data_IF_680834590217
#
_entry.id   IF_680834590217
#
_cell.length_a   1.000
_cell.length_b   1.000
_cell.length_c   1.000
_cell.angle_alpha   90.00
_cell.angle_beta   90.00
_cell.angle_gamma   90.00
#
_symmetry.space_group_name_H-M   'P 1'
#
loop_
_entity.id
_entity.type
_entity.pdbx_description
1 polymer ?
#
# COMPACT_ATOMS: atom_id res chain seq x y z
N UNK A 1 -51.44 27.16 42.84
CA UNK A 1 -51.14 25.64 42.61
C UNK A 1 -50.28 26.67 41.10
N UNK A 2 -48.36 25.99 41.51
CA UNK A 2 -47.36 25.86 40.08
C UNK A 2 -47.42 24.65 39.59
N UNK A 3 -47.61 24.51 37.93
CA UNK A 3 -47.54 23.22 37.67
C UNK A 3 -45.92 23.22 37.04
N UNK A 4 -45.76 21.71 37.76
CA UNK A 4 -44.30 21.42 37.63
C UNK A 4 -43.69 20.61 36.32
N UNK A 5 -43.41 21.62 35.05
CA UNK A 5 -42.80 21.08 34.33
C UNK A 5 -42.15 19.51 34.13
N UNK A 6 -41.95 18.58 34.23
CA UNK A 6 -41.09 17.52 33.83
C UNK A 6 -40.67 17.48 32.32
N UNK A 7 -39.35 18.01 32.81
CA UNK A 7 -38.27 17.78 31.18
C UNK A 7 -37.74 16.58 30.44
N UNK A 8 -38.73 15.51 30.39
CA UNK A 8 -37.89 13.88 29.62
C UNK A 8 -36.57 14.59 28.79
N UNK A 9 -35.43 14.08 29.34
CA UNK A 9 -34.23 14.05 28.31
C UNK A 9 -33.73 13.19 27.48
N UNK A 10 -34.72 13.05 26.62
CA UNK A 10 -34.21 11.61 25.43
C UNK A 10 -32.90 11.57 25.59
N UNK A 11 -32.20 10.63 25.98
CA UNK A 11 -30.62 9.94 25.69
C UNK A 11 -31.28 9.29 24.41
N UNK A 12 -31.03 9.83 23.29
CA UNK A 12 -30.21 9.61 21.76
C UNK A 12 -28.90 8.03 22.28
N UNK A 13 -29.22 6.92 22.41
CA UNK A 13 -28.57 5.94 22.47
C UNK A 13 -28.38 6.26 20.88
N UNK A 14 -26.90 6.46 20.36
CA UNK A 14 -26.26 6.32 19.78
C UNK A 14 -25.83 5.19 19.38
N UNK A 15 -26.54 4.26 18.65
CA UNK A 15 -25.96 2.85 18.49
C UNK A 15 -24.62 3.12 17.75
N UNK A 16 -23.46 3.07 18.43
CA UNK A 16 -22.40 2.91 17.72
C UNK A 16 -22.10 1.41 16.49
N UNK A 17 -21.90 1.78 15.45
CA UNK A 17 -21.77 0.67 14.71
C UNK A 17 -20.00 0.50 14.68
N UNK A 18 -20.00 -0.40 14.67
CA UNK A 18 -18.83 -1.33 14.77
C UNK A 18 -17.98 -0.88 13.66
N UNK A 19 -17.14 -0.63 13.65
CA UNK A 19 -16.57 -0.10 12.43
C UNK A 19 -15.78 -1.29 11.68
N UNK A 20 -16.13 -1.22 10.12
CA UNK A 20 -16.03 -2.38 9.00
C UNK A 20 -14.33 -2.35 8.67
N UNK A 21 -13.66 -3.00 9.09
CA UNK A 21 -12.41 -3.59 9.11
C UNK A 21 -11.55 -4.46 8.51
N UNK A 22 -10.70 -4.13 7.88
CA UNK A 22 -9.57 -5.14 7.19
C UNK A 22 -8.46 -5.12 7.67
N UNK A 23 -7.96 -6.28 8.28
CA UNK A 23 -6.59 -6.25 8.92
C UNK A 23 -5.99 -7.61 8.30
N UNK A 24 -4.72 -7.37 8.13
CA UNK A 24 -3.54 -9.06 8.00
C UNK A 24 -2.64 -8.60 8.38
N UNK A 25 -1.66 -9.40 9.18
CA UNK A 25 -0.75 -9.14 9.84
C UNK A 25 -0.07 -10.44 9.37
N UNK A 26 -0.27 -11.15 8.05
CA UNK A 26 0.42 -11.85 7.22
C UNK A 26 0.98 -13.17 8.34
N UNK A 27 0.48 -13.57 8.95
CA UNK A 27 0.67 -14.71 9.62
C UNK A 27 0.15 -16.28 9.35
N UNK A 28 0.01 -16.14 8.09
CA UNK A 28 -0.79 -17.30 7.72
C UNK A 28 0.80 -17.96 7.34
N UNK A 29 0.19 -19.77 7.30
CA UNK A 29 1.16 -20.33 6.94
C UNK A 29 2.04 -20.63 5.53
N UNK A 30 0.90 -19.93 4.80
CA UNK A 30 1.44 -20.15 3.09
C UNK A 30 1.04 -19.17 2.48
N UNK A 31 1.68 -18.87 1.47
CA UNK A 31 1.08 -18.20 -0.06
C UNK A 31 -0.22 -18.39 -0.42
N UNK A 32 -0.46 -19.77 -0.25
CA UNK A 32 -2.00 -20.60 -1.03
C UNK A 32 -2.81 -19.86 0.74
N UNK A 33 -2.66 -20.15 1.37
CA UNK A 33 -3.46 -19.42 2.91
C UNK A 33 -4.01 -18.25 2.09
N UNK A 34 -2.80 -17.42 2.19
CA UNK A 34 -3.07 -15.83 2.15
C UNK A 34 -3.93 -15.44 0.91
N UNK A 35 -3.73 -16.33 -0.17
CA UNK A 35 -4.57 -15.87 -1.50
C UNK A 35 -5.95 -15.85 -1.04
N UNK A 36 -6.48 -17.34 -0.57
CA UNK A 36 -7.93 -17.15 0.29
C UNK A 36 -8.38 -16.52 1.61
N UNK A 37 -7.62 -15.39 1.79
CA UNK A 37 -7.91 -14.49 1.93
C UNK A 37 -8.02 -13.51 1.03
N UNK A 38 -8.20 -13.61 -0.16
CA UNK A 38 -8.74 -12.43 -1.35
C UNK A 38 -7.18 -11.60 -1.70
N UNK A 39 -5.85 -12.00 -1.46
CA UNK A 39 -4.77 -11.74 -1.63
C UNK A 39 -4.60 -12.18 -3.39
N UNK A 40 -4.17 -11.15 -4.39
CA UNK A 40 -4.07 -11.90 -5.68
C UNK A 40 -2.46 -11.44 -6.11
N UNK A 41 -1.64 -12.36 -6.11
CA UNK A 41 0.06 -12.55 -6.75
C UNK A 41 -0.65 -12.19 -8.24
N UNK A 42 0.30 -11.31 -8.24
CA UNK A 42 0.94 -10.86 -10.02
C UNK A 42 1.71 -11.77 -10.82
N UNK A 43 1.44 -12.46 -11.45
CA UNK A 43 2.07 -12.96 -12.46
C UNK A 43 1.73 -12.74 -14.18
N UNK A 44 1.40 -11.79 -14.21
CA UNK A 44 1.78 -10.90 -15.61
C UNK A 44 2.45 -9.71 -15.91
N UNK A 45 3.63 -9.88 -16.90
CA UNK A 45 4.04 -8.88 -17.30
C UNK A 45 3.55 -7.50 -17.41
N UNK A 46 4.27 -6.47 -17.53
CA UNK A 46 3.59 -4.88 -17.65
C UNK A 46 3.66 -4.14 -16.91
N UNK A 47 3.22 -2.64 -17.21
CA UNK A 47 3.68 -1.66 -16.20
C UNK A 47 3.17 -2.14 -15.16
N UNK A 48 3.83 -1.43 -13.64
CA UNK A 48 5.44 -0.64 -13.82
C UNK A 48 6.54 -1.58 -13.71
N UNK A 49 7.65 -0.79 -14.18
CA UNK A 49 8.72 -1.59 -14.21
C UNK A 49 9.23 -2.24 -15.28
N UNK A 50 10.19 -3.21 -14.99
CA UNK A 50 10.67 -3.58 -16.40
C UNK A 50 10.19 -4.55 -17.19
N UNK A 51 10.66 -4.04 -18.20
CA UNK A 51 9.68 -4.58 -19.67
C UNK A 51 9.98 -5.72 -19.78
N UNK A 52 9.16 -7.15 -19.70
CA UNK A 52 9.84 -8.51 -19.54
C UNK A 52 10.46 -8.84 -18.58
N UNK A 53 10.69 -8.02 -17.21
CA UNK A 53 10.86 -8.68 -16.13
C UNK A 53 9.70 -9.92 -15.73
N UNK A 54 10.24 -10.98 -15.36
CA UNK A 54 8.98 -11.74 -14.25
C UNK A 54 8.52 -11.07 -13.09
N UNK A 55 7.12 -11.78 -12.82
CA UNK A 55 6.44 -11.84 -11.65
C UNK A 55 5.89 -12.99 -11.10
N UNK A 56 5.29 -12.79 -10.02
CA UNK A 56 5.04 -14.39 -9.62
C UNK A 56 5.11 -14.61 -8.08
N UNK A 57 4.54 -15.62 -7.94
CA UNK A 57 4.75 -16.17 -6.14
C UNK A 57 6.11 -16.60 -6.01
N UNK A 58 7.23 -16.50 -6.90
CA UNK A 58 8.13 -17.04 -6.44
C UNK A 58 9.34 -15.59 -5.84
N UNK A 59 8.85 -14.64 -5.93
CA UNK A 59 8.97 -13.42 -5.56
C UNK A 59 8.49 -12.97 -4.33
N UNK A 60 7.55 -13.46 -3.62
CA UNK A 60 7.01 -13.21 -2.70
C UNK A 60 7.11 -14.62 -1.37
N UNK A 61 7.25 -14.10 -0.08
CA UNK A 61 7.28 -14.76 0.98
C UNK A 61 7.08 -14.99 2.07
N UNK A 62 6.43 -16.11 2.92
CA UNK A 62 6.12 -15.35 4.72
C UNK A 62 7.32 -15.74 5.07
N UNK A 63 8.21 -15.02 5.77
CA UNK A 63 9.11 -14.90 6.80
C UNK A 63 8.75 -15.06 8.36
N UNK A 64 9.38 -15.87 8.82
CA UNK A 64 9.41 -15.84 10.35
C UNK A 64 9.73 -14.23 11.05
N UNK A 65 8.88 -13.52 11.81
CA UNK A 65 9.34 -12.52 12.34
C UNK A 65 9.96 -12.19 13.16
N UNK A 66 11.49 -11.69 13.30
CA UNK A 66 12.24 -12.33 14.62
C UNK A 66 11.50 -11.39 15.65
N UNK A 67 10.69 -10.57 15.84
CA UNK A 67 10.22 -10.01 17.26
C UNK A 67 9.21 -10.30 17.61
N UNK A 68 8.60 -11.71 17.18
CA UNK A 68 6.88 -11.94 17.50
C UNK A 68 7.09 -13.25 17.16
N UNK A 69 6.80 -14.00 18.44
CA UNK A 69 6.89 -15.49 18.20
C UNK A 69 5.61 -16.36 17.98
N UNK A 70 5.74 -17.07 16.58
CA UNK A 70 4.66 -17.21 15.82
C UNK A 70 4.32 -16.62 14.41
N UNK A 71 4.85 -14.89 14.77
CA UNK A 71 4.60 -13.95 13.93
C UNK A 71 4.93 -14.23 12.78
N UNK A 72 4.51 -13.94 11.48
CA UNK A 72 5.41 -13.93 9.94
C UNK A 72 5.29 -12.28 9.45
N UNK A 73 6.42 -12.29 8.18
CA UNK A 73 6.07 -10.62 7.82
C UNK A 73 5.43 -11.46 6.30
N UNK A 74 4.86 -10.60 5.79
CA UNK A 74 5.33 -10.38 4.30
C UNK A 74 6.27 -9.90 3.51
N UNK A 75 7.19 -10.60 2.90
CA UNK A 75 8.84 -10.53 2.00
C UNK A 75 8.63 -10.01 0.51
N UNK A 76 8.51 -9.32 0.07
CA UNK A 76 8.70 -8.87 -1.61
C UNK A 76 10.50 -8.64 -1.96
N UNK A 77 10.48 -9.56 -2.76
CA UNK A 77 11.76 -9.88 -3.76
C UNK A 77 11.82 -9.10 -5.29
N UNK A 78 12.88 -8.02 -5.23
CA UNK A 78 13.15 -7.96 -6.28
C UNK A 78 14.29 -8.41 -6.87
N UNK A 79 14.55 -8.59 -8.31
CA UNK A 79 16.19 -8.85 -8.64
C UNK A 79 16.31 -8.60 -9.80
N UNK A 80 17.57 -7.97 -10.41
CA UNK A 80 18.14 -7.56 -11.65
C UNK A 80 19.80 -8.06 -11.54
N UNK A 81 19.74 -7.99 -13.07
CA UNK A 81 21.20 -7.75 -13.47
C UNK A 81 21.44 -6.61 -14.10
N UNK A 82 20.08 -6.01 -14.49
CA UNK A 82 20.01 -5.17 -15.47
C UNK A 82 19.78 -5.43 -16.78
N UNK A 83 19.40 -6.87 -16.87
CA UNK A 83 18.55 -7.05 -18.11
C UNK A 83 17.29 -7.81 -17.88
N UNK A 84 16.32 -7.88 -18.90
CA UNK A 84 14.90 -8.11 -18.43
C UNK A 84 14.49 -9.54 -18.47
N UNK A 85 15.65 -10.47 -19.03
CA UNK A 85 15.48 -11.88 -18.43
C UNK A 85 15.99 -12.55 -17.40
N UNK A 86 16.54 -11.55 -16.53
CA UNK A 86 17.72 -11.86 -15.27
C UNK A 86 16.78 -11.29 -14.66
N UNK A 87 15.46 -10.30 -14.64
CA UNK A 87 14.93 -9.37 -13.84
C UNK A 87 13.49 -10.17 -13.28
N UNK A 88 13.59 -9.86 -11.79
CA UNK A 88 12.26 -10.08 -11.23
C UNK A 88 11.65 -9.17 -10.45
N UNK A 89 10.53 -9.33 -10.52
CA UNK A 89 9.95 -7.61 -9.44
C UNK A 89 8.47 -8.23 -8.87
N UNK A 90 8.09 -7.89 -7.54
CA UNK A 90 7.03 -8.68 -7.12
C UNK A 90 5.55 -7.74 -6.61
N UNK A 91 4.77 -8.41 -6.64
CA UNK A 91 3.87 -7.23 -6.34
C UNK A 91 1.95 -8.62 -5.85
N UNK A 92 1.94 -8.00 -4.92
CA UNK A 92 0.41 -8.21 -3.82
C UNK A 92 -0.96 -7.23 -4.00
N UNK A 93 -1.68 -7.98 -4.45
CA UNK A 93 -2.91 -6.81 -4.31
C UNK A 93 -4.18 -7.43 -3.68
N UNK A 94 -5.36 -6.86 -2.81
CA UNK A 94 -5.85 -7.42 -2.36
C UNK A 94 -7.05 -7.10 -3.21
N UNK A 95 -8.22 -7.89 -3.15
CA UNK A 95 -9.85 -7.41 -3.78
C UNK A 95 -9.89 -5.80 -3.56
N UNK A 96 -10.20 -5.51 -5.18
CA UNK A 96 -10.62 -4.29 -4.81
C UNK A 96 -12.25 -3.81 -4.38
N UNK A 97 -11.98 -2.88 -3.13
CA UNK A 97 -13.08 -2.97 -2.45
C UNK A 97 -13.31 -1.66 -1.31
N UNK A 98 -12.00 -1.10 -1.51
CA UNK A 98 -11.40 0.30 -0.27
C UNK A 98 -11.58 1.63 -1.10
N UNK A 99 -12.16 2.63 -0.49
CA UNK A 99 -12.76 3.70 -0.97
C UNK A 99 -12.12 5.23 0.21
N UNK A 100 -13.23 5.16 1.43
CA UNK A 100 -13.16 5.87 1.81
C UNK A 100 -12.69 5.53 3.59
N UNK A 101 -12.25 5.83 4.19
CA UNK A 101 -11.39 5.21 5.22
C UNK A 101 -9.95 5.44 5.78
N UNK A 102 -9.88 5.18 6.69
CA UNK A 102 -7.74 5.24 7.35
C UNK A 102 -7.32 4.02 6.41
N UNK A 103 -6.56 3.75 5.65
CA UNK A 103 -5.45 2.83 5.20
C UNK A 103 -4.09 3.09 6.04
N UNK A 104 -3.74 2.28 6.00
CA UNK A 104 -2.45 2.53 7.25
C UNK A 104 -1.25 0.98 6.58
N UNK A 105 -0.01 0.67 7.03
CA UNK A 105 0.66 -0.42 7.13
C UNK A 105 1.53 -0.09 7.90
N UNK A 106 2.65 -1.04 8.29
CA UNK A 106 3.90 -1.19 8.59
C UNK A 106 4.63 -2.02 8.03
N UNK A 107 5.60 -0.92 7.26
CA UNK A 107 6.64 -1.12 6.08
C UNK A 107 8.13 -1.25 6.74
N UNK A 108 8.69 -2.34 6.60
CA UNK A 108 10.47 -2.31 6.53
C UNK A 108 11.04 -1.76 4.81
N UNK A 109 11.26 -0.52 4.62
CA UNK A 109 12.37 -0.24 3.78
C UNK A 109 13.94 -0.32 4.08
N UNK A 110 14.16 -0.92 2.57
CA UNK A 110 15.73 -0.62 2.54
C UNK A 110 16.52 0.33 2.10
N UNK A 111 17.53 0.95 2.34
CA UNK A 111 18.60 1.56 1.44
C UNK A 111 18.96 1.28 0.63
N UNK A 112 19.61 -0.12 1.19
CA UNK A 112 20.84 -0.68 0.03
C UNK A 112 20.34 -2.23 -0.73
N UNK A 113 20.36 -2.67 -1.38
CA UNK A 113 19.88 -3.86 -1.80
C UNK A 113 20.91 -5.54 -0.64
N UNK A 114 20.39 -5.77 -0.51
CA UNK A 114 20.51 -7.31 0.29
C UNK A 114 21.69 -7.88 -0.18
N UNK A 115 21.63 -8.21 -1.55
CA UNK A 115 23.23 -8.44 -2.53
C UNK A 115 23.18 -8.01 -3.67
N UNK A 116 24.67 -7.55 -4.06
CA UNK A 116 25.21 -6.96 -4.96
C UNK A 116 25.67 -5.39 -4.70
N UNK A 117 25.51 -4.59 -6.05
CA UNK A 117 26.43 -3.38 -5.32
C UNK A 117 25.07 -2.58 -5.94
N UNK A 118 25.40 -1.14 -4.67
CA UNK A 118 23.92 -0.47 -4.69
C UNK A 118 23.63 0.43 -5.97
N UNK A 119 22.98 1.00 -6.02
CA UNK A 119 22.66 2.53 -7.08
C UNK A 119 21.69 2.18 -8.01
N UNK A 120 20.62 0.78 -8.07
CA UNK A 120 19.25 1.16 -9.17
C UNK A 120 18.75 1.59 -8.61
N UNK A 121 17.27 1.97 -9.39
CA UNK A 121 16.44 2.85 -8.81
C UNK A 121 15.34 1.88 -8.64
N UNK A 122 15.18 1.48 -7.52
CA UNK A 122 13.94 0.47 -6.94
C UNK A 122 13.26 1.43 -6.31
N UNK A 123 12.13 0.93 -6.20
CA UNK A 123 10.60 1.73 -5.91
C UNK A 123 10.50 0.39 -4.76
N UNK A 124 9.70 1.37 -3.36
CA UNK A 124 9.05 0.27 -2.79
C UNK A 124 7.74 0.97 -2.13
N UNK A 125 6.89 0.23 -2.40
CA UNK A 125 5.29 0.66 -2.52
C UNK A 125 4.22 0.17 -1.32
N UNK A 126 3.31 1.30 -0.65
CA UNK A 126 2.15 0.67 -0.39
C UNK A 126 1.03 1.44 -1.04
N UNK A 127 0.29 1.12 -1.71
CA UNK A 127 -0.87 1.86 -2.19
C UNK A 127 -2.15 1.37 -2.73
N UNK A 128 -2.81 1.93 -2.77
CA UNK A 128 -4.50 1.50 -3.22
C UNK A 128 -4.79 2.29 -4.95
N UNK A 129 -5.01 1.69 -5.44
CA UNK A 129 -5.47 1.84 -7.08
C UNK A 129 -6.93 1.09 -7.72
N UNK A 130 -7.23 1.38 -8.57
CA UNK A 130 -8.41 0.97 -9.51
C UNK A 130 -7.78 1.13 -11.26
N UNK A 131 -8.07 -0.13 -11.60
CA UNK A 131 -7.94 -0.17 -12.96
C UNK A 131 -7.72 0.95 -13.75
N UNK A 132 -6.73 1.48 -14.53
CA UNK A 132 -7.27 2.32 -15.38
C UNK A 132 -7.44 1.54 -16.73
N UNK A 133 -8.96 2.11 -17.57
CA UNK A 133 -9.42 1.58 -18.26
C UNK A 133 -9.23 1.81 -19.89
N UNK A 134 -9.06 3.23 -19.82
CA UNK A 134 -7.89 3.85 -21.09
C UNK A 134 -7.20 5.41 -20.82
N UNK A 135 -6.39 5.89 -21.61
CA UNK A 135 -5.86 7.23 -21.25
C UNK A 135 -6.97 7.99 -20.69
N UNK A 136 -5.94 8.69 -19.58
CA UNK A 136 -7.12 9.91 -18.95
C UNK A 136 -8.39 9.63 -18.60
N UNK A 137 -8.63 8.59 -17.98
CA UNK A 137 -9.87 7.62 -17.16
C UNK A 137 -10.19 8.68 -15.95
N UNK A 138 -11.26 9.34 -16.15
CA UNK A 138 -12.02 10.15 -15.19
C UNK A 138 -12.23 9.38 -13.85
N UNK A 139 -12.26 8.15 -14.13
CA UNK A 139 -12.72 7.62 -12.83
C UNK A 139 -11.65 6.32 -12.03
N UNK A 140 -10.25 7.02 -13.04
CA UNK A 140 -9.10 6.40 -12.32
C UNK A 140 -8.68 6.84 -11.02
N UNK A 141 -8.50 5.93 -10.17
CA UNK A 141 -8.76 6.21 -8.45
C UNK A 141 -6.97 5.62 -8.36
N UNK A 142 -5.72 6.60 -7.38
CA UNK A 142 -4.96 5.62 -6.93
C UNK A 142 -4.01 6.69 -5.85
N UNK A 143 -3.97 5.97 -4.61
CA UNK A 143 -3.20 6.70 -3.55
C UNK A 143 -1.64 5.88 -3.57
N UNK A 144 -0.90 6.71 -3.19
CA UNK A 144 0.71 5.92 -3.09
C UNK A 144 1.76 6.42 -2.41
N UNK A 145 2.70 5.42 -1.41
CA UNK A 145 3.38 5.60 -0.77
C UNK A 145 4.57 4.99 -1.84
N UNK A 146 5.12 5.67 -1.87
CA UNK A 146 6.36 5.17 -2.82
C UNK A 146 7.88 5.49 -2.41
N UNK A 147 8.66 4.65 -1.75
CA UNK A 147 10.12 5.34 -1.05
C UNK A 147 11.13 4.58 -2.45
N UNK A 148 12.09 5.83 -2.74
CA UNK A 148 13.00 5.16 -3.95
C UNK A 148 14.44 5.64 -3.34
N UNK A 149 14.92 4.53 -2.56
CA UNK A 149 16.33 4.50 -1.95
C UNK A 149 16.83 5.15 -2.52
N UNK A 150 17.73 4.81 -3.94
CA UNK A 150 18.49 5.75 -5.12
C UNK A 150 18.48 6.53 -5.70
N UNK A 151 16.96 7.11 -5.01
CA UNK A 151 16.44 8.10 -6.38
C UNK A 151 15.41 7.75 -7.32
N UNK A 152 15.00 8.30 -8.34
CA UNK A 152 14.44 8.14 -9.68
C UNK A 152 14.13 9.16 -10.04
N UNK A 153 13.42 9.30 -11.53
CA UNK A 153 12.20 9.90 -12.60
C UNK A 153 13.46 11.62 -12.47
N UNK A 154 14.84 11.65 -13.08
CA UNK A 154 15.43 12.17 -13.06
C UNK A 154 16.00 12.70 -11.68
N UNK A 155 16.46 12.47 -10.58
CA UNK A 155 17.00 12.91 -9.39
C UNK A 155 17.70 11.85 -8.56
N UNK A 156 18.54 11.89 -7.80
CA UNK A 156 19.22 11.24 -7.41
C UNK A 156 19.20 11.10 -5.61
N UNK A 157 18.51 11.88 -5.30
CA UNK A 157 17.57 12.08 -3.90
C UNK A 157 16.87 10.55 -3.69
N UNK A 158 17.23 10.20 -2.36
CA UNK A 158 16.40 9.29 -1.54
C UNK A 158 15.38 10.23 -1.11
N UNK A 159 13.69 9.83 -1.23
CA UNK A 159 12.90 10.15 -0.87
C UNK A 159 11.80 9.26 -0.73
N UNK A 160 11.00 9.63 -0.06
CA UNK A 160 9.37 9.11 0.03
C UNK A 160 8.26 10.10 -0.62
N UNK A 161 7.60 9.54 -1.63
CA UNK A 161 6.32 10.16 -2.23
C UNK A 161 5.51 9.78 -1.68
N UNK A 162 4.33 10.94 -0.95
CA UNK A 162 2.93 10.74 -0.98
C UNK A 162 1.99 11.26 -2.02
N UNK A 163 1.54 10.33 -3.18
CA UNK A 163 0.97 10.86 -3.94
C UNK A 163 -0.88 9.99 -3.97
N UNK A 164 -1.24 11.37 -4.87
CA UNK A 164 -2.79 10.82 -5.16
C UNK A 164 -3.31 11.36 -6.73
N UNK A 165 -3.45 10.32 -7.26
CA UNK A 165 -3.70 10.84 -8.32
C UNK A 165 -5.78 11.32 -8.95
N UNK A 166 -5.29 11.84 -10.19
CA UNK A 166 -6.34 12.00 -10.57
C UNK A 166 -6.34 11.35 -12.01
N UNK A 167 -5.18 11.42 -12.53
CA UNK A 167 -5.81 10.58 -13.77
C UNK A 167 -4.35 10.33 -14.41
N UNK A 168 -3.70 9.31 -15.32
CA UNK A 168 -2.70 8.91 -16.20
C UNK A 168 -3.03 8.82 -17.73
N UNK A 169 -1.68 8.83 -18.64
CA UNK A 169 -1.74 8.03 -19.81
C UNK A 169 -0.18 7.67 -19.84
N UNK A 170 -0.42 6.43 -20.22
CA UNK A 170 0.81 5.51 -20.01
C UNK A 170 2.20 5.93 -20.97
N UNK A 171 1.38 6.17 -21.91
CA UNK A 171 2.43 6.15 -23.32
C UNK A 171 1.85 7.12 -24.68
N UNK A 172 2.42 8.26 -24.91
CA UNK A 172 3.89 8.67 -23.94
C UNK A 172 3.35 8.91 -22.52
N UNK A 173 4.13 9.08 -21.87
CA UNK A 173 3.78 9.58 -20.60
C UNK A 173 3.14 10.97 -20.06
N UNK A 174 2.37 11.34 -19.59
CA UNK A 174 1.86 12.37 -18.74
C UNK A 174 0.63 12.17 -17.82
N UNK A 175 0.94 12.75 -16.82
CA UNK A 175 0.06 12.57 -15.63
C UNK A 175 -0.66 13.50 -14.81
N UNK A 176 -1.71 13.40 -13.97
CA UNK A 176 -2.04 14.57 -13.34
C UNK A 176 -2.39 14.07 -11.87
N UNK A 177 -1.37 14.57 -10.75
CA UNK A 177 -1.41 14.53 -9.96
C UNK A 177 -1.21 15.33 -8.96
N UNK A 178 -1.38 14.98 -7.74
CA UNK A 178 -0.66 15.29 -6.59
C UNK A 178 0.38 15.04 -5.83
N UNK A 179 1.69 15.46 -5.82
CA UNK A 179 2.72 14.61 -5.00
C UNK A 179 3.44 15.73 -4.26
N UNK A 180 3.36 14.58 -2.66
CA UNK A 180 4.46 15.59 -1.78
C UNK A 180 5.59 14.56 -1.27
N UNK A 181 6.69 15.15 -1.38
CA UNK A 181 8.37 14.72 -1.49
C UNK A 181 8.80 14.87 -0.35
N UNK A 182 9.01 14.00 0.61
CA UNK A 182 10.22 13.65 2.06
C UNK A 182 10.95 13.15 1.54
N UNK A 183 11.83 14.24 1.48
CA UNK A 183 13.80 13.95 1.53
C UNK A 183 13.70 12.90 2.35
N UNK A 184 14.36 11.89 2.84
CA UNK A 184 14.80 10.89 3.98
C UNK A 184 15.78 9.80 3.65
N UNK A 185 16.26 9.47 3.99
CA UNK A 185 16.90 8.10 4.49
C UNK A 185 15.94 7.36 5.06
N UNK A 186 15.17 6.33 4.65
CA UNK A 186 14.30 5.65 5.79
C UNK A 186 14.68 4.10 6.12
N UNK A 187 15.80 3.96 5.52
CA UNK A 187 15.94 2.21 5.90
C UNK A 187 15.47 1.70 7.80
N UNK A 188 14.46 0.89 7.81
CA UNK A 188 13.94 0.29 8.31
C UNK A 188 12.65 0.16 8.83
N UNK A 189 11.99 0.03 9.50
CA UNK A 189 10.32 0.16 10.17
C UNK A 189 9.51 1.36 10.19
N UNK A 190 8.96 1.81 9.25
CA UNK A 190 8.30 2.58 9.26
C UNK A 190 6.41 2.44 9.13
N UNK A 191 5.26 3.34 9.61
CA UNK A 191 4.04 3.32 9.72
C UNK A 191 3.64 4.08 8.63
N UNK A 192 3.00 4.06 7.27
CA UNK A 192 2.84 4.75 6.59
C UNK A 192 0.93 4.90 6.84
N UNK A 193 0.72 5.67 6.31
CA UNK A 193 -1.27 6.05 6.71
C UNK A 193 -1.29 7.12 6.01
N UNK A 194 -3.17 6.55 5.04
CA UNK A 194 -3.66 7.63 4.48
C UNK A 194 -4.91 7.44 5.02
N UNK A 195 -5.42 9.10 5.35
CA UNK A 195 -6.73 9.07 5.71
C UNK A 195 -7.73 9.62 4.73
N UNK A 196 -8.72 8.70 4.23
CA UNK A 196 -9.29 9.56 2.94
C UNK A 196 -10.91 9.57 3.21
N UNK A 197 -11.20 11.04 3.16
CA UNK A 197 -12.62 11.57 3.68
C UNK A 197 -13.49 11.75 2.19
N UNK A 198 -14.52 12.87 2.12
CA UNK A 198 -15.21 13.18 1.19
C UNK A 198 -14.64 13.58 0.06
N UNK A 199 -13.27 14.84 0.52
CA UNK A 199 -12.77 15.70 -0.19
C UNK A 199 -11.36 15.62 0.01
N UNK A 200 -10.47 14.97 0.84
CA UNK A 200 -9.51 15.06 1.15
C UNK A 200 -8.56 13.68 1.33
N UNK A 201 -7.19 13.34 0.97
CA UNK A 201 -6.29 12.74 1.36
C UNK A 201 -5.42 13.16 2.47
N UNK A 202 -5.28 12.89 3.47
CA UNK A 202 -4.30 13.41 4.47
C UNK A 202 -3.21 12.25 4.82
N UNK A 203 -2.25 12.30 4.59
CA UNK A 203 -0.59 11.80 4.66
C UNK A 203 -0.06 11.65 5.80
N UNK A 204 0.19 10.85 6.53
CA UNK A 204 1.50 10.93 7.71
C UNK A 204 2.23 9.31 7.78
N UNK A 205 3.43 9.70 8.06
CA UNK A 205 4.06 8.75 8.15
C UNK A 205 4.78 8.90 9.91
N UNK A 206 4.97 8.02 10.03
CA UNK A 206 5.26 7.37 12.07
C UNK A 206 4.57 8.19 12.89
N UNK A 207 3.06 8.36 12.66
CA UNK A 207 2.04 9.11 13.39
C UNK A 207 2.05 10.96 12.78
N UNK A 208 3.49 11.06 12.29
CA UNK A 208 3.18 12.68 12.16
C UNK A 208 2.46 13.24 10.47
N UNK A 209 2.18 14.24 10.31
CA UNK A 209 1.24 14.55 9.60
C UNK A 209 2.41 15.10 8.46
N UNK A 210 2.20 14.92 6.95
CA UNK A 210 3.19 14.94 5.88
C UNK A 210 2.39 16.44 5.22
N UNK A 211 1.18 15.79 4.92
CA UNK A 211 0.51 16.26 3.61
C UNK A 211 -1.21 16.42 3.68
N UNK A 212 -1.45 16.93 3.03
CA UNK A 212 -2.96 16.75 2.64
C UNK A 212 -3.25 16.87 0.74
N UNK A 213 -3.70 16.20 0.48
CA UNK A 213 -4.16 16.00 -1.20
C UNK A 213 -5.81 16.51 -1.31
N UNK A 214 -6.28 16.88 -2.37
CA UNK A 214 -7.89 17.23 -2.59
C UNK A 214 -7.69 17.62 -3.57
N UNK A 215 -9.06 18.39 -4.08
CA UNK A 215 -9.70 18.38 -5.42
C UNK A 215 -10.18 17.61 -6.37
N UNK A 216 -9.10 17.29 -7.03
CA UNK A 216 -9.42 16.58 -8.44
C UNK A 216 -8.32 15.29 -7.73
N UNK A 217 -7.25 15.74 -7.52
CA UNK A 217 -6.44 14.34 -7.11
C UNK A 217 -7.16 13.47 -5.38
N UNK A 218 -8.87 12.97 -5.95
CA UNK A 218 -9.61 11.96 -5.29
C UNK A 218 -10.01 10.88 -5.23
N UNK A 219 -9.80 9.50 -4.59
CA UNK A 219 -10.46 8.75 -5.00
C UNK A 219 -11.94 8.83 -5.60
N UNK A 220 -12.38 8.21 -6.52
CA UNK A 220 -14.05 8.08 -6.79
C UNK A 220 -14.63 6.74 -6.95
N UNK A 221 -13.65 5.66 -6.84
CA UNK A 221 -14.17 4.83 -7.07
C UNK A 221 -13.35 3.32 -6.15
N UNK A 222 -13.98 2.37 -6.09
CA UNK A 222 -13.15 1.36 -4.91
C UNK A 222 -11.54 1.06 -5.83
N UNK A 223 -11.01 1.05 -4.78
CA UNK A 223 -9.46 0.44 -4.68
C UNK A 223 -9.26 -0.87 -4.34
N UNK A 224 -8.03 -1.32 -4.92
CA UNK A 224 -7.50 -2.37 -4.31
C UNK A 224 -6.04 -1.98 -3.20
N UNK A 225 -6.19 -2.44 -1.92
CA UNK A 225 -4.64 -2.44 -1.53
C UNK A 225 -3.67 -3.20 -2.14
N UNK A 226 -2.81 -2.70 -2.66
CA UNK A 226 -1.79 -3.15 -2.96
C UNK A 226 0.14 -3.11 -1.91
N UNK A 227 0.88 -3.47 -2.49
CA UNK A 227 2.67 -3.53 -2.29
C UNK A 227 2.93 -4.21 -3.30
N UNK A 228 4.15 -3.46 -3.89
CA UNK A 228 4.98 -3.44 -4.75
C UNK A 228 6.49 -3.44 -4.71
N UNK A 229 7.23 -4.06 -5.55
CA UNK A 229 8.75 -3.66 -5.34
C UNK A 229 9.30 -3.87 -6.68
N UNK A 230 9.92 -2.88 -7.58
CA UNK A 230 10.05 -2.69 -8.48
C UNK A 230 11.14 -2.27 -8.94
N UNK A 231 11.59 -1.75 -10.07
CA UNK A 231 13.06 -1.52 -10.53
C UNK A 231 11.98 0.05 -11.58
N UNK A 232 12.64 0.72 -11.74
CA UNK A 232 12.71 1.96 -13.12
C UNK A 232 13.67 1.13 -13.99
N UNK A 233 13.05 0.91 -15.47
CA UNK A 233 14.27 0.92 -16.29
C UNK A 233 15.32 1.81 -16.46
N UNK A 234 14.90 3.29 -16.30
CA UNK A 234 16.05 4.35 -16.14
C UNK A 234 17.26 4.41 -15.40
N UNK A 235 18.43 3.73 -15.52
CA UNK A 235 19.04 4.37 -14.43
C UNK A 235 19.61 2.82 -13.49
N UNK A 236 19.05 1.87 -14.33
CA UNK A 236 19.97 0.45 -14.08
C UNK A 236 21.06 0.61 -14.01
N UNK A 237 21.82 -0.38 -12.82
CA UNK A 237 23.27 -0.85 -13.37
C UNK A 237 23.39 -1.59 -14.36
N UNK A 238 24.76 -1.60 -15.21
CA UNK A 238 24.58 -2.30 -16.14
C UNK A 238 24.82 -4.00 -15.72
N UNK A 239 24.68 -5.20 -16.95
CA UNK A 239 25.23 -6.40 -16.56
C UNK A 239 26.05 -6.73 -16.06
N UNK A 240 27.43 -5.62 -16.07
CA UNK A 240 29.02 -6.07 -15.51
C UNK A 240 28.70 -5.90 -14.19
N UNK A 241 27.81 -4.98 -13.43
CA UNK A 241 27.61 -5.08 -12.16
C UNK A 241 27.16 -6.64 -11.37
N UNK A 242 26.78 -7.24 -12.34
CA UNK A 242 26.06 -8.70 -11.72
C UNK A 242 24.28 -8.54 -10.95
N UNK A 243 24.18 -9.51 -10.05
CA UNK A 243 23.14 -9.72 -9.32
C UNK A 243 22.72 -9.21 -8.64
N UNK A 244 21.47 -7.92 -8.22
CA UNK A 244 21.35 -7.28 -7.48
C UNK A 244 20.02 -8.08 -7.01
N UNK A 245 19.93 -7.92 -5.48
CA UNK A 245 18.53 -8.26 -4.88
C UNK A 245 18.06 -7.36 -4.07
N UNK A 246 17.19 -6.96 -4.12
CA UNK A 246 16.01 -5.85 -3.22
C UNK A 246 15.49 -6.84 -2.30
N UNK A 247 14.86 -5.70 -1.26
CA UNK A 247 14.10 -6.78 -0.31
C UNK A 247 13.05 -5.72 0.03
N UNK A 248 12.08 -6.06 0.97
CA UNK A 248 10.84 -5.19 1.23
C UNK A 248 9.88 -5.44 2.81
N UNK A 249 9.79 -5.68 3.66
CA UNK A 249 8.82 -6.29 4.43
C UNK A 249 7.48 -5.81 4.94
N UNK A 250 6.59 -6.16 5.10
CA UNK A 250 5.19 -5.91 5.68
C UNK A 250 5.34 -6.33 6.99
N UNK A 251 4.51 -5.72 8.38
CA UNK A 251 4.66 -6.64 9.34
C UNK A 251 3.11 -6.89 9.40
N UNK A 252 2.26 -5.79 8.85
CA UNK A 252 0.85 -5.62 8.76
C UNK A 252 0.32 -4.57 8.10
N UNK A 253 -0.84 -4.72 7.71
CA UNK A 253 -1.87 -3.68 7.09
C UNK A 253 -3.43 -3.53 7.64
N UNK A 254 -4.08 -2.42 7.78
CA UNK A 254 -5.10 -2.09 8.19
C UNK A 254 -5.87 -1.28 7.49
N UNK A 255 -7.21 -1.19 7.13
CA UNK A 255 -8.27 -0.31 6.69
C UNK A 255 -9.57 -0.76 7.68
N UNK A 256 -9.57 0.85 8.07
CA UNK A 256 -11.18 1.26 8.74
C UNK A 256 -11.81 2.22 7.56
N UNK A 257 -12.84 1.50 6.95
CA UNK A 257 -14.08 1.74 5.90
C UNK A 257 -14.53 2.75 6.81
N UNK A 258 -14.81 4.23 5.80
CA UNK A 258 -15.07 4.83 6.22
C UNK A 258 -15.27 5.85 7.65
N UNK A 259 -14.23 5.71 8.21
CA UNK A 259 -13.42 5.85 9.67
C UNK A 259 -12.09 6.71 9.57
N UNK A 260 -11.85 7.97 9.82
CA UNK A 260 -11.25 8.48 10.51
C UNK A 260 -10.40 8.83 11.51
N UNK A 261 -9.66 7.40 11.35
CA UNK A 261 -8.88 6.91 12.71
C UNK A 261 -7.47 7.73 12.80
N UNK A 262 -6.96 8.21 14.21
CA UNK A 262 -5.84 8.70 14.26
C UNK A 262 -4.66 7.70 14.23
N UNK A 263 -3.19 7.97 14.58
CA UNK A 263 -2.06 6.88 14.18
C UNK A 263 -2.12 6.44 15.87
N UNK A 264 -2.55 7.06 16.92
CA UNK A 264 -2.82 6.12 17.61
C UNK A 264 -3.74 5.32 18.20
N UNK A 265 -5.04 5.55 17.38
CA UNK A 265 -6.52 4.73 16.83
C UNK A 265 -5.74 3.48 16.55
N UNK A 266 -5.46 3.99 15.17
CA UNK A 266 -4.56 2.42 13.89
C UNK A 266 -4.09 1.87 15.26
N UNK A 267 -2.84 2.04 15.71
CA UNK A 267 -1.67 1.43 16.60
C UNK A 267 -2.65 0.90 17.50
N UNK A 268 -3.34 1.40 18.07
CA UNK A 268 -4.45 0.50 19.29
C UNK A 268 -5.04 -0.79 18.80
N UNK A 269 -5.99 -0.24 17.80
CA UNK A 269 -6.69 -1.50 17.13
C UNK A 269 -5.64 -2.44 16.46
N UNK A 270 -4.27 -2.40 15.75
CA UNK A 270 -3.58 -3.48 15.80
C UNK A 270 -2.79 -4.21 16.94
N UNK A 271 -2.93 -3.93 17.73
CA UNK A 271 -2.24 -4.32 18.73
C UNK A 271 -3.43 -5.50 20.11
N UNK A 272 -5.09 -4.15 20.13
CA UNK A 272 -5.96 -5.11 20.00
C UNK A 272 -6.39 -6.38 19.63
N UNK A 273 -6.36 -6.39 17.81
CA UNK A 273 -6.59 -7.75 16.98
C UNK A 273 -5.40 -8.81 17.72
N UNK A 274 -3.52 -8.64 17.16
CA UNK A 274 -3.11 -9.11 17.93
C UNK A 274 -2.93 -9.81 19.00
N UNK A 275 -3.38 -9.45 20.34
CA UNK A 275 -4.01 -9.53 21.58
C UNK A 275 -5.17 -10.39 21.48
N UNK A 276 -5.96 -10.10 20.80
CA UNK A 276 -6.84 -11.66 20.54
C UNK A 276 -6.84 -12.54 19.72
N UNK A 277 -5.43 -12.79 18.88
CA UNK A 277 -4.99 -13.47 18.05
C UNK A 277 -5.41 -13.31 16.71
N UNK A 278 -5.90 -12.52 16.26
CA UNK A 278 -6.24 -12.15 15.12
C UNK A 278 -5.90 -12.05 13.95
N UNK A 279 -4.87 -12.79 13.51
CA UNK A 279 -4.09 -12.48 12.44
C UNK A 279 -4.43 -12.24 10.59
N UNK A 280 -6.09 -12.21 10.35
CA UNK A 280 -6.49 -11.88 9.52
C UNK A 280 -8.38 -11.48 9.49
N UNK A 281 -8.70 -10.57 9.52
CA UNK A 281 -10.04 -10.12 9.62
C UNK A 281 -10.55 -9.22 8.50
N UNK A 282 -11.53 -9.60 7.92
CA UNK A 282 -12.32 -8.87 6.73
C UNK A 282 -13.80 -8.74 6.43
N UNK A 283 -14.15 -7.76 7.24
CA UNK A 283 -15.37 -6.95 7.36
C UNK A 283 -16.22 -5.83 6.37
N UNK A 284 -14.80 -5.27 5.36
CA UNK A 284 -15.05 -5.01 4.10
C UNK A 284 -15.92 -4.97 3.21
N UNK A 285 -17.26 -5.18 2.92
CA UNK A 285 -17.97 -5.99 1.65
C UNK A 285 -17.40 -5.63 0.34
N UNK A 286 -17.50 -6.82 0.06
CA UNK A 286 -17.33 -6.40 -1.35
C UNK A 286 -18.45 -5.61 -2.42
N UNK A 287 -17.95 -5.43 -3.16
CA UNK A 287 -19.08 -4.93 -4.19
C UNK A 287 -19.79 -5.69 -5.06
N UNK A 288 -21.43 -6.17 -5.53
CA UNK A 288 -21.95 -6.79 -6.32
C UNK A 288 -22.22 -6.14 -7.46
N UNK A 289 -22.09 -6.85 -8.88
CA UNK A 289 -20.79 -7.82 -8.79
C UNK A 289 -19.17 -7.56 -8.43
N UNK A 290 -18.35 -8.73 -8.04
CA UNK A 290 -17.44 -8.46 -7.79
C UNK A 290 -16.36 -7.71 -8.58
N UNK A 291 -15.28 -6.45 -8.51
CA UNK A 291 -14.89 -5.94 -9.45
C UNK A 291 -13.44 -7.06 -9.37
N UNK A 292 -13.06 -6.70 -10.74
CA UNK A 292 -11.94 -6.94 -10.98
C UNK A 292 -10.46 -6.41 -10.19
N UNK A 293 -9.64 -7.41 -9.85
CA UNK A 293 -8.53 -7.18 -9.34
C UNK A 293 -7.63 -6.53 -10.39
N UNK A 294 -6.66 -5.06 -9.51
CA UNK A 294 -5.85 -4.18 -10.56
C UNK A 294 -4.21 -5.15 -10.95
N UNK A 295 -3.89 -5.86 -9.89
CA UNK A 295 -2.73 -6.33 -10.26
C UNK A 295 -2.15 -6.73 -11.16
N UNK A 296 -2.66 -6.72 -12.42
CA UNK A 296 -2.16 -6.80 -14.33
C UNK A 296 -3.13 -5.25 -14.10
N UNK A 297 -2.19 -4.54 -14.24
CA UNK A 297 -2.77 -3.08 -15.22
C UNK A 297 -2.06 -2.98 -15.97
#
# INVERSE_FOLDING_TARGET
>A
MKPLLLIAALLACRSTQATELFFDDFSQPTLEALTQNGWVVRNEPGHPGIAGAAWGPHTLRLVADPDTTGGRLLELEARTDGTPANSAQAQLCQQRKFLRGTYAARIRFHDTPERGPDGDPVIQTFYAVAPLRFDFDPEFSELDWEYLANGGWGSEKTRLYGIAWQTVRIEPWAAYNQAHEHFAALDGWHTLMMQVDATNTRLFLDGQPLATHGGRNHPVQPMAISFNLWFSPEGLLPASAGMRIWRQQVDWVLHAKDEQLSPAQVEAEVRRLRSEGVSHLDQVPAPEPALSSPCNI
#
